data_IF_093020867543
#
_entry.id   IF_093020867543
#
_cell.length_a   1.000
_cell.length_b   1.000
_cell.length_c   1.000
_cell.angle_alpha   90.00
_cell.angle_beta   90.00
_cell.angle_gamma   90.00
#
_symmetry.space_group_name_H-M   'P 1'
#
loop_
_entity.id
_entity.type
_entity.pdbx_description
1 polymer ?
#
# COMPACT_ATOMS: atom_id res chain seq x y z
N UNK A 1 -29.44 -50.59 65.50
CA UNK A 1 -29.64 -49.72 65.07
C UNK A 1 -28.63 -48.60 64.82
N UNK A 2 -28.77 -47.98 64.15
CA UNK A 2 -27.79 -46.30 63.02
C UNK A 2 -26.91 -47.40 62.47
N UNK A 3 -27.07 -46.42 60.81
CA UNK A 3 -26.43 -46.30 59.29
C UNK A 3 -25.15 -45.47 59.88
N UNK A 4 -23.90 -45.40 59.12
CA UNK A 4 -23.49 -44.65 58.29
C UNK A 4 -22.51 -44.65 57.30
N UNK A 5 -22.92 -44.74 56.04
CA UNK A 5 -22.21 -43.80 55.16
C UNK A 5 -20.83 -43.73 54.62
N UNK A 6 -20.53 -44.71 53.12
CA UNK A 6 -19.29 -44.46 52.98
C UNK A 6 -18.39 -43.04 52.50
N UNK A 7 -17.53 -42.34 52.20
CA UNK A 7 -17.10 -41.21 51.55
C UNK A 7 -15.78 -41.83 51.02
N UNK A 8 -15.97 -41.43 49.34
CA UNK A 8 -15.00 -41.27 48.55
C UNK A 8 -13.98 -40.26 48.28
N UNK A 9 -12.97 -40.23 48.95
CA UNK A 9 -11.94 -39.44 48.14
C UNK A 9 -11.40 -39.65 47.27
N UNK A 10 -12.17 -38.28 46.32
CA UNK A 10 -11.26 -37.99 44.94
C UNK A 10 -9.98 -37.52 44.79
N UNK A 11 -8.88 -38.41 44.06
CA UNK A 11 -8.05 -37.37 43.42
C UNK A 11 -8.30 -36.16 42.70
N UNK A 12 -7.53 -34.91 43.08
CA UNK A 12 -7.78 -33.91 42.24
C UNK A 12 -6.69 -33.84 41.41
N UNK A 13 -6.89 -34.08 40.17
CA UNK A 13 -5.57 -33.54 38.96
C UNK A 13 -5.55 -32.10 38.73
N UNK A 14 -4.49 -31.92 38.84
CA UNK A 14 -4.53 -29.99 38.75
C UNK A 14 -4.04 -30.50 37.58
N UNK A 15 -5.35 -29.80 36.40
CA UNK A 15 -5.54 -29.61 34.79
C UNK A 15 -4.00 -28.40 34.59
N UNK A 16 -2.68 -28.55 34.04
CA UNK A 16 -1.80 -27.21 33.52
C UNK A 16 -2.54 -26.59 32.53
N UNK A 17 -3.10 -25.86 32.69
CA UNK A 17 -3.75 -25.39 31.52
C UNK A 17 -2.55 -24.86 30.83
N UNK A 18 -1.44 -25.03 30.07
CA UNK A 18 -0.77 -24.46 28.97
C UNK A 18 -2.06 -23.04 28.29
N UNK A 19 -1.24 -22.20 28.59
CA UNK A 19 -2.22 -20.99 27.96
C UNK A 19 -1.25 -21.01 26.47
N UNK A 20 -2.57 -21.41 25.51
CA UNK A 20 -1.81 -20.99 23.85
C UNK A 20 -1.41 -19.57 23.94
N UNK A 21 0.18 -19.67 23.50
CA UNK A 21 1.39 -18.74 23.41
C UNK A 21 -0.04 -17.99 22.66
N UNK A 22 0.10 -17.12 22.49
CA UNK A 22 -0.06 -15.97 20.87
C UNK A 22 0.71 -15.92 20.12
N UNK A 23 0.86 -16.42 18.69
CA UNK A 23 1.39 -16.54 17.80
C UNK A 23 0.69 -15.78 17.09
N UNK A 24 1.26 -14.68 16.88
CA UNK A 24 0.75 -14.02 15.38
C UNK A 24 0.50 -15.04 14.35
N UNK A 25 -0.77 -14.80 13.95
CA UNK A 25 -0.97 -15.99 13.25
C UNK A 25 -0.17 -15.96 11.94
N UNK A 26 0.30 -17.51 11.18
CA UNK A 26 1.06 -17.93 10.50
C UNK A 26 0.29 -17.45 9.10
N UNK A 27 0.67 -16.38 8.14
CA UNK A 27 -0.03 -15.88 7.04
C UNK A 27 0.58 -16.95 5.86
N UNK A 28 -0.11 -17.25 4.68
CA UNK A 28 0.01 -17.68 3.63
C UNK A 28 0.86 -16.77 2.55
N UNK A 29 2.09 -17.29 2.42
CA UNK A 29 3.11 -16.48 1.04
C UNK A 29 2.33 -15.65 0.30
N UNK A 30 1.77 -16.33 -0.62
CA UNK A 30 1.24 -16.02 -2.01
C UNK A 30 -0.29 -16.63 -2.19
N UNK A 31 -0.78 -16.05 -2.97
CA UNK A 31 -2.04 -16.61 -3.92
C UNK A 31 -1.67 -17.64 -5.14
N UNK A 32 -0.95 -17.54 -5.78
CA UNK A 32 -0.44 -17.90 -7.20
C UNK A 32 0.72 -18.61 -7.15
N UNK A 33 0.47 -19.85 -7.08
CA UNK A 33 1.89 -20.73 -7.23
C UNK A 33 2.32 -20.74 -8.67
N UNK A 34 3.17 -20.55 -9.21
CA UNK A 34 3.77 -20.76 -10.39
C UNK A 34 3.82 -22.37 -11.02
N UNK A 35 4.00 -21.96 -12.10
CA UNK A 35 3.88 -23.75 -12.80
C UNK A 35 4.91 -24.75 -11.86
N UNK A 36 4.61 -25.87 -12.05
CA UNK A 36 5.87 -27.31 -11.89
C UNK A 36 6.84 -27.07 -12.67
N UNK A 37 7.00 -26.80 -13.73
CA UNK A 37 8.11 -25.56 -14.44
C UNK A 37 9.24 -24.78 -14.14
N UNK A 38 8.45 -24.20 -13.37
CA UNK A 38 9.20 -23.13 -12.42
C UNK A 38 10.29 -23.92 -11.68
N UNK A 39 11.56 -23.36 -11.47
CA UNK A 39 12.37 -24.40 -10.55
C UNK A 39 13.37 -23.19 -9.67
N UNK A 40 13.21 -21.73 -9.87
CA UNK A 40 13.05 -20.61 -8.87
C UNK A 40 13.21 -20.94 -7.97
N UNK A 41 13.62 -19.76 -7.13
CA UNK A 41 12.95 -19.60 -5.66
C UNK A 41 11.64 -19.13 -5.44
N UNK A 42 10.97 -19.45 -4.04
CA UNK A 42 9.68 -19.09 -3.98
C UNK A 42 9.39 -17.88 -3.44
N UNK A 43 9.06 -17.18 -3.32
CA UNK A 43 8.61 -15.56 -2.23
C UNK A 43 8.19 -15.99 -1.15
N UNK A 44 8.65 -15.84 0.24
CA UNK A 44 8.41 -15.94 1.32
C UNK A 44 7.93 -14.20 2.33
N UNK A 45 6.72 -14.60 2.49
CA UNK A 45 5.95 -13.46 3.69
C UNK A 45 6.83 -13.38 4.67
N UNK A 46 7.81 -12.37 4.95
CA UNK A 46 8.68 -11.41 5.79
C UNK A 46 7.43 -11.59 6.84
N UNK A 47 7.50 -11.66 7.68
CA UNK A 47 5.74 -11.51 8.64
C UNK A 47 6.16 -12.10 10.66
N UNK A 48 7.28 -12.12 11.08
CA UNK A 48 7.81 -12.18 11.95
C UNK A 48 8.10 -10.94 12.67
N UNK A 49 6.52 -10.23 13.08
CA UNK A 49 6.87 -9.02 13.62
C UNK A 49 7.29 -9.14 14.86
N UNK A 50 8.02 -7.66 15.01
CA UNK A 50 8.65 -7.50 16.00
C UNK A 50 7.39 -7.24 17.52
N UNK A 51 7.83 -8.36 17.95
CA UNK A 51 6.78 -8.26 19.66
C UNK A 51 7.13 -7.38 20.73
N UNK A 52 7.88 -6.13 20.29
CA UNK A 52 8.23 -4.90 21.49
C UNK A 52 8.45 -3.88 20.18
N UNK A 53 7.38 -2.84 20.54
CA UNK A 53 8.09 -1.37 19.87
C UNK A 53 10.00 -1.13 19.71
N UNK A 54 10.19 -1.31 18.75
CA UNK A 54 12.10 -1.32 18.47
C UNK A 54 12.55 -0.02 18.95
N UNK A 55 13.36 -0.06 19.85
CA UNK A 55 14.02 1.30 20.85
C UNK A 55 15.22 1.62 20.03
N UNK A 56 15.58 2.80 19.63
CA UNK A 56 16.91 3.44 18.52
C UNK A 56 16.33 4.54 18.55
N UNK A 57 17.60 4.99 17.47
CA UNK A 57 17.58 6.39 17.02
C UNK A 57 16.47 6.27 15.51
N UNK A 58 15.73 7.23 15.50
CA UNK A 58 15.52 7.74 13.85
C UNK A 58 16.34 7.14 12.78
N UNK A 59 15.99 6.89 11.51
CA UNK A 59 16.67 6.63 10.64
C UNK A 59 17.25 8.55 10.57
N UNK A 60 18.75 7.81 10.38
CA UNK A 60 19.81 8.86 9.70
C UNK A 60 19.30 10.16 8.94
N UNK A 61 18.67 9.72 8.09
CA UNK A 61 18.10 10.71 6.99
C UNK A 61 17.02 11.41 7.65
N UNK A 62 16.49 11.32 8.73
CA UNK A 62 15.57 12.34 9.43
C UNK A 62 16.38 13.24 10.12
N UNK A 63 17.64 13.45 9.91
CA UNK A 63 18.29 14.86 10.13
C UNK A 63 18.66 15.75 8.50
N UNK A 64 18.17 15.30 7.64
CA UNK A 64 17.85 15.83 6.71
C UNK A 64 16.94 16.57 6.21
N UNK A 65 16.16 16.29 6.67
CA UNK A 65 15.02 16.95 6.64
C UNK A 65 14.74 18.43 6.59
N UNK A 66 14.61 19.06 5.61
CA UNK A 66 14.57 20.60 5.33
C UNK A 66 14.09 21.34 6.73
N UNK A 67 14.61 22.28 6.63
CA UNK A 67 14.18 23.30 8.36
C UNK A 67 13.12 24.14 8.31
N UNK A 68 13.16 24.21 6.46
CA UNK A 68 11.71 24.68 6.30
C UNK A 68 10.94 24.06 4.86
N UNK A 69 9.76 23.50 5.26
CA UNK A 69 8.90 23.12 4.26
C UNK A 69 8.67 23.93 3.03
N UNK A 70 8.97 23.66 1.71
CA UNK A 70 9.01 24.76 0.63
C UNK A 70 9.00 23.73 -0.87
N UNK A 71 8.34 24.28 -2.13
CA UNK A 71 7.89 23.22 -2.61
C UNK A 71 9.56 23.38 -3.59
N UNK A 72 10.47 24.12 -3.03
CA UNK A 72 11.88 23.59 -3.74
C UNK A 72 12.67 22.41 -3.94
N UNK A 73 12.53 22.07 -4.89
CA UNK A 73 12.84 20.24 -4.92
C UNK A 73 14.65 20.34 -4.52
N UNK A 74 15.68 20.87 -4.69
CA UNK A 74 16.36 21.32 -4.24
C UNK A 74 16.95 21.19 -2.62
N UNK A 75 16.02 21.67 -2.07
CA UNK A 75 15.81 21.48 -0.22
C UNK A 75 15.62 19.85 0.39
N UNK A 76 14.65 19.29 -0.84
CA UNK A 76 14.19 18.27 -0.54
C UNK A 76 15.42 16.56 -1.13
N UNK A 77 16.12 16.97 -2.10
CA UNK A 77 16.75 16.50 -2.80
C UNK A 77 17.91 15.41 -2.14
N UNK A 78 18.38 16.17 -1.13
CA UNK A 78 19.48 15.09 -0.15
C UNK A 78 18.69 14.19 0.74
N UNK A 79 17.44 14.73 1.05
CA UNK A 79 16.90 13.76 2.00
C UNK A 79 16.27 12.58 1.39
N UNK A 80 15.20 12.96 -0.27
CA UNK A 80 15.37 12.01 -0.95
C UNK A 80 16.41 10.72 -1.12
N UNK A 81 17.35 11.02 -1.82
CA UNK A 81 18.30 10.22 -1.79
C UNK A 81 18.92 9.25 -1.21
N UNK A 82 18.90 10.21 0.32
CA UNK A 82 18.91 9.29 1.54
C UNK A 82 17.87 8.29 2.29
N UNK A 83 16.39 8.48 1.36
CA UNK A 83 15.70 7.33 1.87
C UNK A 83 15.81 6.51 0.28
N UNK A 84 15.87 6.66 -0.97
CA UNK A 84 16.27 6.08 -1.52
C UNK A 84 17.29 4.67 -1.38
N UNK A 85 18.24 5.37 -0.62
CA UNK A 85 19.32 4.65 -0.27
C UNK A 85 19.29 3.76 1.20
N UNK A 86 18.17 4.10 2.35
CA UNK A 86 17.96 3.26 3.25
C UNK A 86 16.59 2.24 2.82
N UNK A 87 15.76 2.62 1.65
CA UNK A 87 14.98 1.46 0.92
C UNK A 87 15.90 0.76 0.16
N UNK A 88 16.67 0.81 -0.52
CA UNK A 88 17.57 -0.41 -1.53
C UNK A 88 18.88 -0.90 -0.69
N UNK A 89 19.47 -0.20 0.71
CA UNK A 89 20.71 -0.71 1.14
C UNK A 89 20.39 -2.51 1.99
N UNK A 90 20.93 -3.50 1.24
CA UNK A 90 20.82 -4.40 1.46
C UNK A 90 20.20 -5.44 0.77
N UNK A 91 18.87 -4.75 0.28
CA UNK A 91 17.73 -4.98 -0.52
C UNK A 91 18.21 -5.61 -2.35
N UNK A 92 18.80 -4.86 -2.77
CA UNK A 92 19.26 -4.90 -4.19
C UNK A 92 20.48 -6.25 -4.03
N UNK A 93 21.42 -6.18 -3.70
CA UNK A 93 22.57 -7.66 -3.28
C UNK A 93 21.67 -8.53 -2.65
N UNK A 94 21.01 -9.06 -2.23
CA UNK A 94 19.16 -9.69 -2.04
C UNK A 94 18.87 -10.36 -2.64
N UNK A 95 18.31 -9.44 -4.58
CA UNK A 95 17.29 -9.98 -5.08
C UNK A 95 15.92 -9.62 -4.34
N UNK A 96 15.84 -8.52 -3.37
CA UNK A 96 14.90 -8.14 -2.50
C UNK A 96 14.14 -9.48 -1.80
N UNK A 97 15.11 -10.56 -1.63
CA UNK A 97 14.52 -11.42 -0.75
C UNK A 97 14.88 -10.57 1.28
N UNK A 98 13.54 -9.58 1.10
CA UNK A 98 13.75 -9.13 2.16
C UNK A 98 14.13 -9.54 3.54
N UNK A 99 13.73 -10.75 4.07
CA UNK A 99 13.83 -11.54 5.37
C UNK A 99 15.63 -12.08 5.46
N UNK A 100 16.24 -12.29 4.22
CA UNK A 100 17.36 -12.30 4.15
C UNK A 100 18.44 -10.77 4.37
N UNK A 101 17.57 -9.85 4.25
CA UNK A 101 18.56 -8.75 4.27
C UNK A 101 19.62 -8.36 5.06
N UNK A 102 20.95 -8.31 5.21
CA UNK A 102 21.94 -8.45 5.59
C UNK A 102 21.72 -7.16 7.27
N UNK A 103 21.51 -6.35 6.73
CA UNK A 103 21.40 -5.15 7.10
C UNK A 103 20.24 -4.47 8.12
N UNK A 104 19.28 -4.67 7.56
CA UNK A 104 18.02 -4.25 8.33
C UNK A 104 16.39 -5.37 8.66
N UNK A 105 15.66 -5.54 9.35
CA UNK A 105 14.32 -6.10 9.06
C UNK A 105 13.38 -5.51 8.47
N UNK A 106 13.26 -6.09 7.17
CA UNK A 106 11.94 -5.71 6.37
C UNK A 106 10.82 -6.29 6.35
N UNK A 107 9.52 -6.13 6.41
CA UNK A 107 8.29 -6.64 6.55
C UNK A 107 7.31 -6.70 5.74
N UNK A 108 6.37 -8.09 5.57
CA UNK A 108 5.70 -7.19 4.62
C UNK A 108 4.08 -7.27 5.17
N UNK A 109 3.11 -6.50 4.47
CA UNK A 109 1.75 -6.89 5.34
C UNK A 109 1.35 -8.17 4.89
N UNK A 110 0.12 -8.82 5.93
CA UNK A 110 -0.34 -9.56 5.51
C UNK A 110 -1.50 -9.82 4.74
N UNK A 111 -2.04 -10.88 4.62
CA UNK A 111 -3.40 -10.50 3.30
C UNK A 111 -3.69 -10.32 1.94
N UNK A 112 -2.32 -10.08 1.44
CA UNK A 112 -2.53 -9.81 0.36
C UNK A 112 -2.34 -10.87 -0.80
N UNK A 113 -2.29 -12.09 -0.19
CA UNK A 113 -2.70 -13.06 -1.17
C UNK A 113 -3.92 -13.68 -1.59
N UNK A 114 -4.67 -13.13 -1.04
CA UNK A 114 -6.32 -13.90 -1.37
C UNK A 114 -6.59 -12.67 -2.14
N UNK A 115 -7.45 -13.40 -2.81
CA UNK A 115 -8.37 -12.86 -4.11
C UNK A 115 -8.03 -12.29 -5.42
N UNK A 116 -8.30 -12.67 -6.52
CA UNK A 116 -7.96 -12.02 -8.01
C UNK A 116 -6.56 -11.46 -8.04
N UNK A 117 -6.60 -10.55 -7.13
CA UNK A 117 -5.39 -9.44 -7.42
C UNK A 117 -4.14 -9.95 -6.57
N UNK A 118 -4.21 -11.39 -6.00
CA UNK A 118 -3.08 -11.56 -5.03
C UNK A 118 -1.97 -11.39 -5.43
N UNK A 119 -1.17 -12.04 -4.29
CA UNK A 119 0.44 -12.22 -4.53
C UNK A 119 0.75 -12.87 -5.35
N UNK A 120 1.58 -12.98 -6.84
CA UNK A 120 2.21 -14.24 -7.26
C UNK A 120 3.84 -15.23 -6.22
N UNK A 121 4.07 -15.96 -7.02
CA UNK A 121 4.60 -16.69 -5.79
C UNK A 121 6.36 -16.61 -6.02
N UNK A 122 6.97 -15.84 -7.15
CA UNK A 122 8.26 -15.26 -7.35
C UNK A 122 8.64 -14.55 -6.76
N UNK A 123 8.22 -13.58 -6.82
CA UNK A 123 8.65 -12.24 -5.74
C UNK A 123 7.45 -11.62 -5.17
N UNK A 124 6.38 -12.12 -4.99
CA UNK A 124 5.38 -11.34 -4.00
C UNK A 124 4.90 -10.21 -4.51
N UNK A 125 4.49 -10.24 -6.02
CA UNK A 125 3.96 -8.93 -6.36
C UNK A 125 2.57 -8.98 -6.19
N UNK A 126 1.93 -7.89 -6.13
CA UNK A 126 0.24 -7.97 -6.17
C UNK A 126 -0.16 -6.91 -7.42
N UNK A 127 -1.08 -6.95 -7.85
CA UNK A 127 -1.43 -6.80 -8.87
C UNK A 127 -2.10 -5.30 -8.76
N UNK A 128 -1.56 -3.94 -9.47
CA UNK A 128 -2.00 -2.65 -9.01
C UNK A 128 -2.73 -2.47 -10.22
N UNK A 129 -2.51 -1.44 -10.83
CA UNK A 129 -3.29 -0.82 -11.96
C UNK A 129 -3.00 -0.67 -13.29
N UNK A 130 -3.58 -0.17 -14.21
CA UNK A 130 -3.93 -0.76 -15.68
C UNK A 130 -2.81 0.59 -16.53
N UNK A 131 -1.69 0.45 -17.10
CA UNK A 131 -0.86 0.96 -18.04
C UNK A 131 -1.72 1.79 -19.30
N UNK A 132 -2.73 2.96 -18.99
CA UNK A 132 -3.18 3.37 -20.15
C UNK A 132 -2.37 4.23 -21.34
N UNK A 133 -3.19 4.47 -22.09
CA UNK A 133 -2.39 4.36 -23.38
C UNK A 133 -1.79 5.90 -23.04
N UNK A 134 -0.80 6.20 -24.09
CA UNK A 134 -0.11 7.37 -23.65
C UNK A 134 0.35 7.99 -22.28
N UNK A 135 0.16 6.92 -21.52
CA UNK A 135 0.29 7.42 -19.98
C UNK A 135 2.12 7.61 -19.53
N UNK A 136 2.87 6.73 -20.19
CA UNK A 136 4.29 6.74 -20.12
C UNK A 136 5.03 7.71 -20.82
N UNK A 137 4.56 7.63 -22.06
CA UNK A 137 5.34 8.77 -23.66
C UNK A 137 3.63 8.71 -24.89
N UNK A 138 3.68 9.99 -25.36
CA UNK A 138 3.29 10.15 -26.63
C UNK A 138 3.35 9.32 -27.59
N UNK A 139 3.93 8.45 -27.49
CA UNK A 139 4.26 7.41 -29.00
C UNK A 139 3.78 6.41 -28.38
N UNK A 140 3.78 5.82 -26.62
CA UNK A 140 2.82 4.56 -26.42
C UNK A 140 1.63 4.47 -26.99
N UNK A 141 1.28 3.61 -27.84
CA UNK A 141 0.57 3.05 -28.41
C UNK A 141 -0.36 1.56 -27.51
N UNK A 142 0.43 0.87 -26.74
CA UNK A 142 0.06 -0.43 -26.21
C UNK A 142 -0.35 -0.07 -24.55
N UNK A 143 -1.69 -1.08 -24.16
CA UNK A 143 -1.68 -0.67 -22.63
C UNK A 143 -0.69 -1.66 -21.96
N UNK A 144 -0.63 -1.84 -20.48
CA UNK A 144 0.14 -2.27 -19.97
C UNK A 144 -0.64 -2.54 -18.36
N UNK A 145 0.04 -3.38 -17.63
CA UNK A 145 -0.22 -3.39 -16.51
C UNK A 145 0.97 -3.77 -15.22
N UNK A 146 0.60 -2.84 -13.69
CA UNK A 146 1.43 -3.00 -12.73
C UNK A 146 1.31 -3.47 -11.98
N UNK A 147 2.52 -4.33 -11.24
CA UNK A 147 3.10 -5.38 -10.00
C UNK A 147 3.69 -4.44 -9.51
N UNK A 148 3.27 -4.75 -8.00
CA UNK A 148 4.20 -4.37 -6.75
C UNK A 148 4.45 -5.21 -5.43
N UNK A 149 5.71 -4.64 -4.65
CA UNK A 149 5.52 -5.28 -3.20
C UNK A 149 6.29 -4.20 -2.40
N UNK A 150 5.28 -4.05 -1.06
CA UNK A 150 5.98 -3.27 -0.29
C UNK A 150 6.17 -3.53 0.67
N UNK A 151 7.51 -3.06 1.60
CA UNK A 151 8.05 -3.52 2.67
C UNK A 151 7.89 -2.42 3.88
N UNK A 152 7.99 -2.79 5.24
CA UNK A 152 7.89 -1.86 6.27
C UNK A 152 9.10 -2.05 6.91
N UNK A 153 9.89 -0.95 7.20
CA UNK A 153 10.72 -1.13 8.30
C UNK A 153 10.27 -2.01 9.69
N UNK A 154 11.17 -2.58 10.72
CA UNK A 154 10.58 -2.92 12.25
C UNK A 154 9.98 -1.79 12.67
N UNK A 155 9.84 -0.49 12.89
CA UNK A 155 8.94 -0.07 12.86
C UNK A 155 7.22 -0.28 12.98
N UNK A 156 7.33 0.12 11.20
CA UNK A 156 6.10 -0.33 10.71
C UNK A 156 5.99 -1.75 10.61
N UNK A 157 6.43 -2.60 11.32
CA UNK A 157 6.44 -4.25 11.28
C UNK A 157 5.71 -4.38 12.71
N UNK A 158 5.95 -3.68 13.38
CA UNK A 158 5.34 -3.63 14.97
C UNK A 158 4.44 -3.81 14.97
N UNK A 159 3.84 -1.99 13.98
CA UNK A 159 2.19 -1.86 13.80
C UNK A 159 1.14 -2.81 13.40
N UNK A 160 1.82 -3.76 12.30
CA UNK A 160 1.34 -4.77 11.62
C UNK A 160 1.24 -6.09 12.31
N UNK A 161 1.99 -6.17 13.65
CA UNK A 161 2.18 -6.96 14.64
C UNK A 161 1.38 -6.99 15.85
N UNK A 162 0.87 -5.68 15.74
CA UNK A 162 -0.35 -5.33 17.02
C UNK A 162 -1.65 -5.35 16.18
N UNK A 163 -1.67 -4.56 15.14
CA UNK A 163 -3.35 -4.76 14.66
C UNK A 163 -3.64 -6.35 14.14
N UNK A 164 -2.44 -7.22 13.89
CA UNK A 164 -2.74 -9.05 13.76
C UNK A 164 -2.34 -9.51 15.13
N UNK A 165 -2.36 -9.22 15.73
CA UNK A 165 -2.18 -9.43 17.41
C UNK A 165 -2.83 -10.55 17.92
N UNK A 166 -4.30 -10.44 17.12
CA UNK A 166 -5.02 -11.81 17.45
C UNK A 166 -5.26 -11.75 15.66
N UNK A 167 -4.66 -13.24 15.12
CA UNK A 167 -4.72 -13.35 13.34
C UNK A 167 -6.31 -13.76 13.49
N UNK A 168 -7.39 -14.11 14.08
CA UNK A 168 -8.80 -14.61 13.59
C UNK A 168 -9.70 -12.82 13.86
N UNK A 169 -9.41 -11.88 14.63
CA UNK A 169 -9.77 -10.76 14.82
C UNK A 169 -8.53 -9.35 15.10
N UNK A 170 -8.41 -9.08 13.14
CA UNK A 170 -7.42 -7.89 13.31
C UNK A 170 -8.16 -6.48 13.96
N UNK A 171 -7.46 -5.80 14.41
CA UNK A 171 -7.59 -4.74 15.27
C UNK A 171 -7.44 -3.31 14.13
N UNK A 172 -8.13 -2.53 13.57
CA UNK A 172 -7.72 -1.50 12.84
C UNK A 172 -8.14 -0.16 13.79
N UNK A 173 -8.12 -0.11 15.43
CA UNK A 173 -7.92 0.79 16.07
C UNK A 173 -6.83 1.18 16.06
N UNK A 174 -5.95 0.06 16.54
CA UNK A 174 -4.42 -0.03 16.61
C UNK A 174 -3.69 1.77 15.66
N UNK A 175 -4.19 1.36 14.72
CA UNK A 175 -4.00 2.51 13.68
C UNK A 175 -4.55 3.77 13.86
N UNK A 176 -5.96 4.03 14.38
CA UNK A 176 -6.84 4.60 14.73
C UNK A 176 -6.61 5.94 15.78
N UNK A 177 -6.90 6.89 15.77
CA UNK A 177 -6.80 7.94 16.56
C UNK A 177 -7.17 7.14 17.84
N UNK A 178 -6.93 7.73 19.04
CA UNK A 178 -6.13 8.81 19.34
C UNK A 178 -4.46 7.81 19.35
N UNK A 179 -4.63 6.86 18.35
CA UNK A 179 -3.55 6.03 17.99
C UNK A 179 -2.94 6.55 16.18
N UNK A 180 -1.96 6.02 16.00
CA UNK A 180 -1.64 5.75 14.14
C UNK A 180 -0.35 4.97 14.36
N UNK A 181 0.24 4.90 13.07
CA UNK A 181 1.99 4.02 13.11
C UNK A 181 2.75 5.21 13.47
N UNK A 182 3.67 4.72 14.41
CA UNK A 182 4.43 5.06 15.01
C UNK A 182 5.82 5.88 13.90
N UNK A 183 6.17 7.09 14.83
CA UNK A 183 7.29 7.62 14.11
C UNK A 183 8.20 7.34 13.63
N UNK A 184 9.22 7.28 12.56
CA UNK A 184 10.16 6.17 12.46
C UNK A 184 9.96 5.31 11.31
N UNK A 185 8.53 4.98 11.18
CA UNK A 185 7.76 4.12 10.27
C UNK A 185 8.19 4.55 8.84
N UNK A 186 9.12 3.53 8.07
CA UNK A 186 9.29 3.62 6.55
C UNK A 186 8.57 2.25 5.87
N UNK A 187 8.16 3.01 4.58
CA UNK A 187 7.82 2.27 3.65
C UNK A 187 8.16 2.22 2.67
N UNK A 188 8.75 0.68 2.07
CA UNK A 188 9.79 1.48 0.53
C UNK A 188 8.75 0.23 -0.48
N UNK A 189 7.96 0.72 -1.77
CA UNK A 189 7.26 -0.36 -2.60
C UNK A 189 7.98 -0.24 -4.18
N UNK A 190 8.69 -0.75 -4.21
CA UNK A 190 9.28 -1.28 -5.82
C UNK A 190 7.60 -1.48 -7.11
N UNK A 191 7.73 -0.93 -7.85
CA UNK A 191 6.55 -1.55 -8.89
C UNK A 191 7.65 -1.56 -9.86
N UNK A 192 6.87 -2.80 -10.64
CA UNK A 192 7.22 -2.88 -12.01
C UNK A 192 5.92 -3.22 -12.78
N UNK A 193 6.46 -2.84 -14.08
CA UNK A 193 5.65 -3.00 -15.17
C UNK A 193 5.69 -4.00 -16.55
N UNK A 194 4.35 -4.95 -16.70
CA UNK A 194 4.43 -5.69 -17.94
C UNK A 194 4.06 -4.81 -18.71
N UNK A 195 4.95 -4.30 -20.23
CA UNK A 195 4.41 -3.59 -20.79
C UNK A 195 5.48 -3.83 -22.10
N UNK A 196 5.21 -3.11 -23.29
CA UNK A 196 6.05 -3.16 -24.20
C UNK A 196 7.05 -1.86 -24.24
N UNK A 197 8.13 -2.65 -23.41
CA UNK A 197 9.50 -1.32 -23.18
C UNK A 197 10.16 -0.41 -24.87
N UNK A 198 9.95 -1.25 -25.87
CA UNK A 198 10.04 -0.55 -26.92
C UNK A 198 9.47 1.24 -27.01
N UNK A 199 8.11 0.89 -26.54
CA UNK A 199 7.20 2.01 -26.67
C UNK A 199 7.71 3.21 -25.41
N UNK A 200 8.72 2.69 -24.39
CA UNK A 200 8.44 4.14 -23.49
C UNK A 200 9.95 4.48 -23.05
N UNK A 201 10.53 5.20 -23.72
CA UNK A 201 11.60 5.37 -24.11
C UNK A 201 13.04 5.69 -22.81
N UNK A 202 12.06 5.71 -21.66
CA UNK A 202 12.98 6.24 -20.26
C UNK A 202 13.54 4.61 -19.71
N UNK A 203 13.07 3.39 -20.29
CA UNK A 203 12.97 1.87 -19.95
C UNK A 203 14.10 1.42 -20.65
N UNK A 204 14.89 2.01 -20.82
CA UNK A 204 16.27 1.40 -21.23
C UNK A 204 16.94 0.62 -20.61
N UNK A 205 17.19 -0.63 -20.64
CA UNK A 205 18.11 -1.43 -20.60
C UNK A 205 17.32 -1.84 -18.62
N UNK A 206 16.11 -1.78 -18.41
CA UNK A 206 15.37 -2.08 -17.20
C UNK A 206 15.88 -3.29 -16.62
N UNK A 207 16.10 -3.09 -14.96
CA UNK A 207 15.96 -4.00 -14.18
C UNK A 207 14.92 -4.79 -14.53
N UNK A 208 14.84 -5.95 -15.08
CA UNK A 208 13.52 -7.19 -15.27
C UNK A 208 13.43 -8.26 -13.88
N UNK A 209 12.53 -8.67 -13.82
CA UNK A 209 12.22 -9.85 -12.37
C UNK A 209 11.34 -10.53 -13.75
N UNK A 210 11.38 -12.23 -13.27
CA UNK A 210 10.51 -12.87 -13.94
C UNK A 210 9.49 -13.30 -12.63
N UNK A 211 8.16 -12.66 -13.14
CA UNK A 211 7.23 -12.94 -12.64
C UNK A 211 5.99 -13.79 -12.97
N UNK A 212 5.51 -14.44 -11.84
CA UNK A 212 3.52 -15.15 -12.52
C UNK A 212 3.06 -14.59 -12.62
N UNK A 213 2.80 -13.70 -13.46
CA UNK A 213 1.54 -12.47 -13.25
C UNK A 213 0.46 -12.49 -14.33
N UNK A 214 -0.37 -12.01 -14.57
CA UNK A 214 -1.94 -12.18 -15.28
C UNK A 214 -1.13 -11.88 -16.45
N UNK A 215 -1.61 -12.64 -18.10
CA UNK A 215 -1.19 -12.94 -19.44
C UNK A 215 -1.67 -11.12 -19.73
N UNK A 216 -2.83 -10.30 -19.25
CA UNK A 216 -2.84 -9.21 -19.73
C UNK A 216 -3.82 -8.32 -18.36
N UNK A 217 -4.45 -7.33 -18.23
CA UNK A 217 -4.82 -6.34 -16.91
C UNK A 217 -6.33 -7.03 -16.95
N UNK A 218 -6.81 -7.19 -17.72
CA UNK A 218 -8.33 -7.75 -17.98
C UNK A 218 -8.54 -9.52 -17.58
N UNK A 219 -7.34 -9.90 -17.16
CA UNK A 219 -7.35 -11.36 -16.93
C UNK A 219 -6.98 -12.05 -16.05
N UNK A 220 -7.44 -13.18 -15.47
CA UNK A 220 -7.19 -14.13 -14.33
C UNK A 220 -6.54 -15.24 -14.71
N UNK A 221 -6.02 -15.55 -16.16
CA UNK A 221 -4.84 -16.58 -16.19
C UNK A 221 -3.50 -15.91 -16.12
N UNK A 222 -2.77 -16.57 -15.27
CA UNK A 222 -1.51 -16.42 -15.60
C UNK A 222 -0.34 -17.07 -16.05
N UNK A 223 0.83 -16.38 -16.29
CA UNK A 223 2.01 -16.95 -16.88
C UNK A 223 3.40 -16.23 -16.63
N UNK A 224 4.48 -16.87 -16.72
CA UNK A 224 5.49 -16.19 -16.17
C UNK A 224 5.94 -15.36 -17.39
N UNK A 225 6.55 -14.03 -17.13
CA UNK A 225 6.68 -13.02 -17.83
C UNK A 225 7.90 -11.84 -17.31
N UNK A 226 8.14 -11.66 -17.89
CA UNK A 226 9.41 -10.40 -17.55
C UNK A 226 8.51 -9.32 -17.51
N UNK A 227 9.06 -8.53 -15.80
CA UNK A 227 8.42 -7.11 -15.67
C UNK A 227 9.33 -6.16 -15.43
N UNK A 228 9.33 -4.93 -15.86
CA UNK A 228 10.45 -4.13 -15.87
C UNK A 228 10.20 -3.06 -14.75
N UNK A 229 11.17 -3.06 -14.06
CA UNK A 229 11.10 -2.00 -13.08
C UNK A 229 10.92 -0.27 -13.78
N UNK A 230 9.79 0.27 -12.80
CA UNK A 230 9.33 1.44 -13.33
C UNK A 230 9.61 2.94 -12.61
N UNK A 231 9.19 2.29 -11.33
CA UNK A 231 8.66 3.16 -9.85
C UNK A 231 8.95 2.89 -8.60
N UNK A 232 9.91 3.36 -7.67
CA UNK A 232 9.71 3.25 -6.14
C UNK A 232 9.21 4.62 -5.41
N UNK A 233 8.37 3.84 -4.60
CA UNK A 233 7.57 5.12 -3.53
C UNK A 233 8.24 4.73 -2.40
N UNK A 234 8.04 5.41 -1.96
CA UNK A 234 8.49 5.45 -0.40
C UNK A 234 7.38 6.30 0.49
N UNK A 235 6.95 6.22 1.61
CA UNK A 235 6.08 6.86 2.61
C UNK A 235 7.27 6.62 4.30
N UNK A 236 7.32 8.01 5.09
CA UNK A 236 7.79 7.94 5.93
C UNK A 236 6.97 9.02 7.28
N UNK A 237 6.70 8.30 8.21
CA UNK A 237 5.63 8.29 8.99
C UNK A 237 6.90 9.53 10.18
N UNK A 238 6.90 10.92 10.09
CA UNK A 238 7.63 11.71 10.63
C UNK A 238 6.81 13.22 11.35
N UNK A 239 6.35 12.63 12.58
CA UNK A 239 5.19 13.56 13.45
C UNK A 239 6.17 15.66 13.67
N UNK A 240 7.44 15.78 12.57
CA UNK A 240 7.36 16.91 12.34
C UNK A 240 6.49 17.36 11.08
N UNK A 241 5.80 16.80 10.22
CA UNK A 241 5.12 16.90 9.16
C UNK A 241 3.69 17.61 9.78
N UNK A 242 3.41 18.92 9.39
CA UNK A 242 2.03 19.21 10.03
C UNK A 242 1.01 18.77 8.74
N UNK A 243 0.02 18.52 9.70
CA UNK A 243 -1.90 18.05 9.41
C UNK A 243 -1.82 16.48 8.66
N UNK A 244 -0.86 16.05 8.40
CA UNK A 244 -0.66 15.24 8.07
C UNK A 244 0.17 13.93 8.74
N UNK A 245 1.33 14.37 9.30
CA UNK A 245 2.07 13.54 10.02
C UNK A 245 3.19 12.73 8.95
N UNK A 246 2.74 12.21 7.71
CA UNK A 246 3.59 11.52 6.73
C UNK A 246 4.25 12.06 5.67
N UNK A 247 5.50 11.93 5.07
CA UNK A 247 5.91 12.31 3.83
C UNK A 247 6.24 11.00 2.72
N UNK A 248 5.20 11.44 1.61
CA UNK A 248 5.20 10.82 0.87
C UNK A 248 6.06 11.04 -0.17
N UNK A 249 6.91 9.98 -1.06
CA UNK A 249 7.59 10.13 -2.47
C UNK A 249 7.59 9.21 -3.36
N UNK A 250 8.18 9.85 -4.45
CA UNK A 250 8.32 8.22 -5.79
C UNK A 250 9.48 8.94 -6.28
N UNK A 251 10.46 7.85 -6.85
CA UNK A 251 11.28 7.37 -7.77
C UNK A 251 10.32 7.19 -8.94
N UNK A 252 10.96 7.96 -10.32
CA UNK A 252 10.73 7.25 -11.51
C UNK A 252 12.12 6.61 -12.54
N UNK A 253 12.03 5.10 -13.00
CA UNK A 253 13.18 4.79 -13.86
C UNK A 253 13.47 5.37 -14.90
N UNK A 254 15.02 5.85 -15.00
CA UNK A 254 15.60 6.08 -16.32
C UNK A 254 16.61 5.79 -16.42
N UNK A 255 16.82 4.38 -17.48
CA UNK A 255 17.82 4.05 -18.08
C UNK A 255 19.04 4.78 -18.66
N UNK A 256 18.72 5.78 -19.22
CA UNK A 256 19.90 6.78 -19.97
C UNK A 256 20.58 7.65 -18.24
N UNK A 257 20.39 7.22 -17.51
CA UNK A 257 21.67 7.78 -16.02
C UNK A 257 22.60 6.56 -16.10
N UNK A 258 22.63 5.40 -16.14
CA UNK A 258 23.76 4.22 -15.84
C UNK A 258 23.75 3.76 -17.39
N UNK A 259 22.94 3.87 -18.44
CA UNK A 259 23.20 2.94 -19.11
C UNK A 259 23.12 1.38 -19.48
N UNK A 260 22.73 0.82 -18.25
CA UNK A 260 22.76 -0.51 -17.60
C UNK A 260 21.42 -0.65 -16.91
N UNK A 261 21.48 -2.17 -16.60
CA UNK A 261 20.40 -2.14 -15.33
C UNK A 261 21.03 -2.13 -14.14
N UNK A 262 20.19 -1.12 -13.71
CA UNK A 262 20.66 -0.81 -11.79
C UNK A 262 19.28 -0.26 -11.13
N UNK A 263 19.49 -0.28 -10.23
CA UNK A 263 18.20 0.08 -9.29
C UNK A 263 18.71 1.84 -8.86
N UNK A 264 19.99 2.09 -9.46
CA UNK A 264 20.47 3.71 -9.47
C UNK A 264 19.40 4.39 -10.43
N UNK A 265 19.31 4.05 -11.44
CA UNK A 265 18.31 4.40 -12.31
C UNK A 265 16.86 5.13 -11.96
N UNK A 266 16.59 4.63 -10.90
CA UNK A 266 15.54 5.58 -10.30
C UNK A 266 15.71 7.17 -9.80
N UNK A 267 15.74 7.66 -10.76
CA UNK A 267 15.40 9.07 -10.25
C UNK A 267 14.23 9.87 -9.55
N UNK A 268 14.18 10.87 -8.66
CA UNK A 268 13.51 11.80 -7.92
C UNK A 268 12.49 12.03 -8.92
N UNK A 269 11.09 12.14 -9.01
CA UNK A 269 10.27 12.82 -8.91
C UNK A 269 9.53 13.56 -8.16
N UNK A 270 9.82 13.38 -7.24
CA UNK A 270 9.01 14.70 -6.26
C UNK A 270 8.88 13.78 -4.59
N UNK A 271 8.75 14.82 -3.45
CA UNK A 271 8.26 14.84 -2.44
C UNK A 271 6.83 15.22 -2.10
N UNK A 272 5.63 14.74 -1.32
CA UNK A 272 4.76 15.62 -0.88
C UNK A 272 4.21 15.69 0.85
N UNK A 273 4.01 16.15 1.60
CA UNK A 273 3.35 15.83 2.79
C UNK A 273 1.98 16.61 3.15
N UNK A 274 1.24 17.41 1.68
CA UNK A 274 0.29 17.38 1.94
C UNK A 274 -1.04 17.89 0.28
N UNK A 275 -1.94 18.18 0.67
CA UNK A 275 -2.65 18.06 -0.51
C UNK A 275 -3.38 19.45 -0.96
N UNK A 276 -2.45 20.87 -0.17
CA UNK A 276 -2.72 21.61 -0.81
C UNK A 276 -4.56 22.45 -1.45
N UNK A 277 -5.28 22.01 0.51
CA UNK A 277 -6.57 22.25 0.24
C UNK A 277 -7.67 23.14 -1.03
N UNK A 278 -6.61 24.56 -1.08
CA UNK A 278 -7.40 25.39 -1.00
C UNK A 278 -6.63 25.80 -3.07
N UNK A 279 -6.38 24.81 -3.32
CA UNK A 279 -5.56 25.06 -4.23
C UNK A 279 -6.68 23.88 -5.64
N UNK A 280 -7.67 24.92 -6.14
CA UNK A 280 -8.92 24.64 -6.90
C UNK A 280 -8.40 24.03 -8.69
N UNK A 281 -7.49 24.92 -9.26
CA UNK A 281 -7.59 24.63 -10.10
C UNK A 281 -6.65 23.43 -11.36
N UNK A 282 -6.70 23.56 -12.84
CA UNK A 282 -6.63 22.10 -13.33
C UNK A 282 -5.48 21.99 -14.40
N UNK A 283 -5.11 23.52 -14.64
CA UNK A 283 -4.30 23.78 -15.52
C UNK A 283 -2.81 23.60 -15.73
N UNK A 284 -2.79 22.67 -14.58
CA UNK A 284 -1.53 22.05 -14.61
C UNK A 284 -1.76 20.47 -14.79
N UNK A 285 -2.63 19.80 -14.72
CA UNK A 285 -3.07 18.59 -15.18
C UNK A 285 -2.64 17.49 -16.40
N UNK A 286 -1.88 16.69 -16.86
CA UNK A 286 -1.05 16.57 -17.99
C UNK A 286 -1.33 14.71 -17.89
N UNK A 287 -2.29 14.22 -17.70
CA UNK A 287 -2.23 12.58 -18.13
C UNK A 287 -1.81 12.23 -19.18
N UNK A 288 -0.83 12.58 -20.49
CA UNK A 288 -0.53 12.08 -21.26
C UNK A 288 0.46 13.30 -21.66
N UNK A 289 1.99 12.59 -20.95
CA UNK A 289 3.07 13.92 -20.82
C UNK A 289 3.96 13.92 -22.02
N UNK A 290 4.42 14.70 -22.91
CA UNK A 290 5.22 15.09 -23.55
C UNK A 290 6.26 16.15 -22.83
N UNK A 291 6.07 16.58 -21.70
CA UNK A 291 6.77 17.54 -20.48
C UNK A 291 6.29 17.20 -19.11
N UNK A 292 6.38 17.18 -17.95
CA UNK A 292 6.14 17.10 -16.86
C UNK A 292 5.92 18.69 -16.85
N UNK A 293 4.50 18.63 -16.33
CA UNK A 293 4.04 20.60 -15.40
C UNK A 293 4.08 20.58 -14.55
N UNK A 294 4.77 21.35 -13.66
CA UNK A 294 4.92 21.28 -12.51
C UNK A 294 4.06 22.59 -12.21
N UNK A 295 3.30 22.61 -11.42
CA UNK A 295 2.37 23.72 -10.58
C UNK A 295 3.10 24.45 -9.76
N UNK A 296 3.81 25.92 -9.72
CA UNK A 296 4.36 26.40 -8.79
C UNK A 296 3.73 27.04 -7.67
N UNK A 297 2.13 26.80 -7.53
CA UNK A 297 1.18 27.38 -6.58
C UNK A 297 0.75 25.92 -5.91
N UNK A 298 1.49 25.08 -6.20
CA UNK A 298 1.23 23.60 -5.00
C UNK A 298 2.67 23.89 -4.29
N UNK A 299 2.57 23.77 -2.83
CA UNK A 299 3.19 24.68 -1.72
C UNK A 299 3.95 23.41 -0.97
N UNK A 300 2.92 22.08 -0.91
CA UNK A 300 3.09 20.71 -0.37
C UNK A 300 3.73 19.64 -0.94
N UNK A 301 3.53 19.67 -1.99
CA UNK A 301 4.77 19.31 -2.72
C UNK A 301 6.17 20.19 -3.69
N UNK A 302 7.13 19.30 -3.78
CA UNK A 302 8.17 19.72 -4.29
C UNK A 302 8.29 18.66 -5.28
N UNK A 303 8.53 19.03 -6.50
CA UNK A 303 8.88 18.37 -7.90
C UNK A 303 9.99 18.61 -8.49
N UNK A 304 10.80 17.49 -9.11
CA UNK A 304 12.27 17.86 -9.33
C UNK A 304 11.76 17.96 -10.85
N UNK A 305 12.59 19.60 -11.55
CA UNK A 305 12.52 20.17 -12.69
C UNK A 305 14.07 19.47 -13.23
N UNK A 306 14.31 19.02 -13.09
CA UNK A 306 15.62 18.65 -13.52
C UNK A 306 15.03 17.86 -15.13
N UNK A 307 15.49 18.23 -16.07
CA UNK A 307 14.42 17.35 -17.44
C UNK A 307 15.53 16.72 -18.18
N UNK A 308 17.05 17.02 -17.42
CA UNK A 308 17.77 15.92 -18.19
C UNK A 308 17.84 14.41 -17.33
N UNK A 309 17.27 14.67 -16.08
CA UNK A 309 17.93 13.47 -15.08
C UNK A 309 15.85 12.74 -15.35
N UNK A 310 14.78 13.67 -14.87
CA UNK A 310 13.79 13.27 -14.95
C UNK A 310 12.90 13.36 -16.25
N UNK A 311 12.55 11.60 -16.98
CA UNK A 311 12.04 11.82 -17.96
C UNK A 311 10.45 13.03 -18.34
N UNK A 312 9.77 12.83 -19.17
CA UNK A 312 8.40 13.61 -19.50
C UNK A 312 7.27 12.39 -18.34
N UNK A 313 7.01 13.11 -17.42
CA UNK A 313 6.28 12.47 -16.55
C UNK A 313 4.76 13.28 -16.75
N UNK A 314 3.36 12.41 -16.18
CA UNK A 314 2.63 12.71 -15.50
C UNK A 314 2.65 13.02 -13.98
N UNK A 315 1.94 14.26 -13.84
CA UNK A 315 2.11 14.45 -12.16
C UNK A 315 0.49 13.68 -11.69
N UNK A 316 0.49 13.95 -10.45
CA UNK A 316 -1.23 14.10 -9.97
C UNK A 316 -1.87 15.17 -10.30
N UNK A 317 -3.48 15.47 -9.69
CA UNK A 317 -4.14 16.44 -10.32
C UNK A 317 -3.71 17.79 -10.41
N UNK A 318 -3.68 18.75 -10.81
CA UNK A 318 -3.02 20.02 -11.00
C UNK A 318 -1.85 19.96 -10.37
N UNK A 319 -1.11 19.04 -11.00
CA UNK A 319 0.50 19.31 -10.43
C UNK A 319 0.84 18.52 -9.14
N UNK A 320 0.34 17.80 -8.37
CA UNK A 320 0.69 17.66 -7.05
C UNK A 320 1.43 15.95 -7.33
N UNK A 321 2.27 16.27 -6.49
CA UNK A 321 3.17 14.74 -6.89
C UNK A 321 2.18 13.73 -6.83
N UNK A 322 2.59 12.72 -7.55
CA UNK A 322 2.29 11.06 -8.24
C UNK A 322 3.03 10.22 -8.70
N UNK A 323 3.21 9.22 -9.07
CA UNK A 323 4.05 8.30 -9.97
C UNK A 323 3.53 8.06 -11.14
N UNK A 324 4.22 8.04 -12.32
CA UNK A 324 4.28 7.65 -13.64
C UNK A 324 3.51 6.47 -14.07
N UNK A 325 3.11 5.61 -13.05
CA UNK A 325 1.94 4.72 -13.30
C UNK A 325 0.61 4.58 -12.12
N UNK A 326 0.85 6.01 -11.62
CA UNK A 326 -0.43 6.59 -10.86
C UNK A 326 -1.80 6.70 -11.24
N UNK A 327 -3.06 7.42 -10.78
CA UNK A 327 -4.00 7.36 -11.63
C UNK A 327 -3.85 8.98 -11.65
N UNK A 328 -3.41 9.83 -12.52
CA UNK A 328 -3.14 11.17 -12.68
C UNK A 328 -4.77 12.15 -12.17
N UNK A 329 -5.78 11.66 -11.65
CA UNK A 329 -6.98 12.20 -11.16
C UNK A 329 -6.50 12.70 -9.59
N UNK A 330 -5.43 12.17 -9.03
CA UNK A 330 -5.54 11.65 -7.61
C UNK A 330 -4.02 12.01 -7.25
N UNK A 331 -3.27 12.29 -6.26
CA UNK A 331 -1.94 12.46 -5.90
C UNK A 331 -2.02 11.00 -4.65
N UNK A 332 -0.33 11.12 -4.46
CA UNK A 332 0.10 9.60 -3.43
C UNK A 332 -0.82 10.10 -1.88
N UNK A 333 -0.94 11.35 -1.53
CA UNK A 333 -1.79 11.11 -0.48
C UNK A 333 -3.40 11.57 -0.51
N UNK A 334 -3.62 12.05 -1.71
CA UNK A 334 -5.03 12.07 -1.73
C UNK A 334 -5.62 10.35 -2.19
N UNK A 335 -5.22 9.42 -2.40
CA UNK A 335 -5.22 7.82 -3.13
C UNK A 335 -4.96 7.31 -1.28
N UNK A 336 -3.59 7.95 -0.49
CA UNK A 336 -3.58 7.03 0.57
C UNK A 336 -4.12 7.39 1.93
N UNK A 337 -4.67 8.55 2.05
CA UNK A 337 -5.89 9.19 3.08
C UNK A 337 -7.02 8.70 3.49
N UNK A 338 -7.41 8.04 2.14
CA UNK A 338 -8.64 7.09 2.35
C UNK A 338 -8.90 6.07 3.04
N UNK A 339 -7.39 5.26 2.80
CA UNK A 339 -7.28 3.92 3.66
C UNK A 339 -7.77 3.84 5.08
N UNK A 340 -8.80 2.91 5.35
CA UNK A 340 -9.62 2.83 6.24
C UNK A 340 -10.40 1.26 6.25
N UNK A 341 -10.94 1.18 7.47
CA UNK A 341 -11.64 -0.12 7.66
C UNK A 341 -12.63 0.08 8.48
N UNK A 342 -13.74 -0.06 7.82
CA UNK A 342 -14.35 -0.60 6.90
C UNK A 342 -13.49 0.43 5.41
N UNK A 343 -13.72 0.12 4.46
CA UNK A 343 -13.64 1.56 3.37
C UNK A 343 -14.94 1.94 2.43
N UNK A 344 -15.32 3.12 3.52
CA UNK A 344 -16.22 4.06 3.24
C UNK A 344 -16.08 4.89 2.05
N UNK A 345 -15.45 4.63 1.22
CA UNK A 345 -15.15 6.11 0.18
C UNK A 345 -13.92 5.23 -0.79
N UNK A 346 -14.44 5.65 -1.95
CA UNK A 346 -13.21 5.32 -2.79
C UNK A 346 -12.00 5.88 -2.97
N UNK A 347 -10.64 5.08 -3.74
CA UNK A 347 -9.61 6.02 -3.73
C UNK A 347 -9.19 7.31 -4.12
N UNK A 348 -10.46 7.67 -5.27
CA UNK A 348 -10.25 8.99 -5.83
C UNK A 348 -11.68 9.27 -6.06
N UNK A 349 -12.25 10.78 -6.65
CA UNK A 349 -13.10 10.59 -6.93
C UNK A 349 -14.24 10.39 -8.46
N UNK A 350 -13.59 9.88 -9.44
CA UNK A 350 -13.79 9.50 -10.68
C UNK A 350 -14.07 7.76 -10.74
N UNK A 351 -13.85 7.21 -9.12
CA UNK A 351 -14.09 5.46 -8.68
C UNK A 351 -15.22 5.87 -8.66
N UNK A 352 -16.45 6.72 -8.13
CA UNK A 352 -17.56 6.74 -8.04
C UNK A 352 -18.67 6.37 -8.88
N UNK A 353 -19.58 6.33 -8.90
CA UNK A 353 -21.01 5.99 -10.21
C UNK A 353 -20.63 7.44 -10.91
N UNK A 354 -20.85 7.08 -12.47
CA UNK A 354 -21.11 8.56 -13.45
C UNK A 354 -21.45 9.76 -12.93
N UNK A 355 -22.53 9.57 -12.39
CA UNK A 355 -23.91 10.88 -11.87
C UNK A 355 -23.25 11.21 -10.35
N UNK A 356 -22.36 10.80 -9.79
CA UNK A 356 -21.42 11.01 -8.01
C UNK A 356 -20.50 11.28 -8.78
N UNK A 357 -19.70 11.72 -9.88
CA UNK A 357 -18.56 12.16 -9.83
C UNK A 357 -18.76 13.67 -9.29
N UNK A 358 -17.66 14.50 -9.12
CA UNK A 358 -17.99 15.56 -8.49
C UNK A 358 -17.78 16.47 -9.46
N UNK A 359 -17.89 18.08 -9.91
CA UNK A 359 -17.11 18.27 -10.75
C UNK A 359 -16.01 18.82 -9.91
N UNK A 360 -14.85 18.92 -11.15
CA UNK A 360 -13.70 19.11 -10.57
C UNK A 360 -13.15 20.28 -10.11
N UNK A 361 -12.95 20.46 -9.24
CA UNK A 361 -12.68 21.57 -8.82
C UNK A 361 -13.32 21.90 -7.30
N UNK A 362 -14.42 21.16 -7.33
CA UNK A 362 -15.55 22.33 -6.43
C UNK A 362 -14.81 21.71 -5.26
N UNK A 363 -16.01 21.77 -3.95
CA UNK A 363 -15.29 21.43 -2.54
C UNK A 363 -15.92 20.22 -2.30
N UNK A 364 -16.76 19.22 -2.69
CA UNK A 364 -16.59 17.76 -3.10
C UNK A 364 -15.52 17.36 -3.73
N UNK A 365 -14.93 17.34 -4.97
CA UNK A 365 -14.17 16.89 -5.84
C UNK A 365 -12.98 17.43 -4.21
N UNK A 366 -12.73 18.58 -3.65
CA UNK A 366 -11.18 18.68 -2.83
C UNK A 366 -11.22 18.12 -1.19
N UNK A 367 -12.86 17.36 -0.95
CA UNK A 367 -12.19 16.27 -0.50
C UNK A 367 -11.37 15.55 -0.44
N UNK A 368 -11.43 15.05 -1.59
CA UNK A 368 -10.14 13.95 -1.78
C UNK A 368 -8.41 14.74 -1.86
N UNK A 369 -8.72 15.95 -1.50
CA UNK A 369 -7.10 17.06 -1.89
C UNK A 369 -7.59 17.79 -0.53
N UNK A 370 -7.56 17.51 1.05
CA UNK A 370 -7.55 17.76 1.93
C UNK A 370 -6.59 17.26 2.79
N UNK A 371 -6.11 17.82 3.82
CA UNK A 371 -5.07 16.89 4.67
C UNK A 371 -5.69 16.23 5.63
N UNK A 372 -5.58 15.36 6.25
CA UNK A 372 -6.34 14.65 7.82
C UNK A 372 -4.54 14.40 8.47
N UNK A 373 -5.02 14.41 9.36
CA UNK A 373 -3.72 13.88 10.80
C UNK A 373 -3.94 12.54 10.84
N UNK A 374 -2.71 12.09 10.95
CA UNK A 374 -2.47 10.78 10.92
C UNK A 374 -3.16 9.98 12.24
N UNK A 375 -3.67 8.86 11.50
CA UNK A 375 -4.88 7.63 12.43
C UNK A 375 -6.14 8.12 12.50
N UNK A 376 -6.63 9.82 11.47
CA UNK A 376 -8.15 10.07 11.11
C UNK A 376 -8.25 9.63 10.35
N UNK A 377 -9.71 8.58 10.13
CA UNK A 377 -10.47 8.53 8.77
C UNK A 377 -11.01 9.05 7.88
N UNK A 378 -10.56 9.22 6.63
CA UNK A 378 -10.90 9.93 5.63
C UNK A 378 -12.85 9.98 5.78
N UNK A 379 -13.64 8.98 6.53
CA UNK A 379 -15.12 9.12 6.33
C UNK A 379 -15.42 8.50 8.06
N UNK A 380 -16.02 9.55 7.96
CA UNK A 380 -16.90 9.21 9.42
C UNK A 380 -17.54 7.74 10.07
N UNK A 381 -17.27 7.13 10.87
CA UNK A 381 -17.92 6.09 11.21
C UNK A 381 -17.06 4.60 10.59
N UNK A 382 -15.79 4.87 9.99
CA UNK A 382 -14.98 4.09 9.87
C UNK A 382 -13.64 4.03 11.01
N UNK A 383 -12.47 3.01 10.82
CA UNK A 383 -11.30 3.57 11.66
C UNK A 383 -9.92 3.36 10.70
N UNK A 384 -9.36 4.78 10.77
CA UNK A 384 -7.68 4.72 9.98
C UNK A 384 -6.78 3.36 9.95
N UNK A 385 -6.83 3.38 8.87
CA UNK A 385 -5.38 2.32 8.82
C UNK A 385 -4.20 3.50 7.92
N UNK A 386 -4.16 4.93 9.23
CA UNK A 386 -3.09 5.67 8.76
C UNK A 386 -2.24 5.57 7.96
N UNK A 387 -2.83 5.75 6.24
CA UNK A 387 -2.52 5.78 4.94
C UNK A 387 -2.17 4.58 4.53
N UNK A 388 -2.08 3.73 4.76
CA UNK A 388 -1.38 1.82 4.56
C UNK A 388 -3.00 1.66 3.79
N UNK A 389 -2.86 1.46 2.22
CA UNK A 389 -3.89 1.22 2.10
C UNK A 389 -3.53 -0.66 1.95
N UNK A 390 -2.34 -1.35 1.97
CA UNK A 390 -1.84 -2.28 2.01
C UNK A 390 -2.92 -3.09 3.29
N UNK A 391 -2.80 -1.71 4.67
CA UNK A 391 -3.21 -2.20 6.32
C UNK A 391 -4.68 -2.66 6.13
N UNK A 392 -5.23 -1.48 4.77
CA UNK A 392 -6.70 -1.32 4.64
C UNK A 392 -7.31 -2.52 3.90
N UNK A 393 -6.29 -2.85 2.49
CA UNK A 393 -6.88 -4.08 1.89
C UNK A 393 -6.76 -5.28 3.17
N UNK A 394 -5.49 -5.69 3.46
CA UNK A 394 -5.01 -7.17 4.16
C UNK A 394 -6.38 -7.22 4.44
N UNK A 395 -6.89 -6.34 5.77
CA UNK A 395 -8.17 -6.40 6.97
C UNK A 395 -9.25 -6.97 5.94
N UNK A 396 -9.54 -6.15 4.91
CA UNK A 396 -10.69 -6.17 4.44
C UNK A 396 -10.44 -8.02 3.25
N UNK A 397 -9.62 -8.14 2.80
CA UNK A 397 -9.43 -9.71 2.94
C UNK A 397 -9.58 -10.59 3.34
N UNK A 398 -9.09 -9.93 4.23
CA UNK A 398 -9.31 -11.39 6.04
C UNK A 398 -10.97 -11.56 5.85
N UNK A 399 -11.42 -10.54 6.18
CA UNK A 399 -13.11 -10.33 6.43
C UNK A 399 -13.74 -10.86 5.06
N UNK A 400 -13.63 -10.79 4.04
CA UNK A 400 -14.21 -11.17 3.05
C UNK A 400 -13.94 -12.82 2.71
N UNK A 401 -12.49 -13.52 3.16
CA UNK A 401 -11.97 -14.68 3.06
C UNK A 401 -13.34 -15.29 4.42
N UNK A 402 -13.12 -14.51 5.37
CA UNK A 402 -14.18 -15.19 6.92
C UNK A 402 -15.84 -15.17 5.92
N UNK A 403 -15.76 -14.43 6.01
CA UNK A 403 -17.77 -14.58 5.13
C UNK A 403 -17.29 -15.22 4.31
N UNK A 404 -17.02 -15.73 3.02
CA UNK A 404 -16.76 -16.32 1.94
C UNK A 404 -16.53 -17.64 2.21
N UNK A 405 -15.30 -18.21 2.60
CA UNK A 405 -15.00 -19.09 2.29
C UNK A 405 -14.49 -19.94 3.75
N UNK A 406 -14.98 -18.93 4.81
CA UNK A 406 -14.74 -19.51 6.35
C UNK A 406 -15.81 -20.73 6.41
N UNK A 407 -16.76 -21.03 5.84
CA UNK A 407 -17.57 -22.10 6.01
C UNK A 407 -19.02 -22.06 6.39
N UNK A 408 -20.24 -22.22 6.13
CA UNK A 408 -21.36 -22.29 7.02
C UNK A 408 -21.72 -22.88 8.07
N UNK A 409 -22.08 -22.23 9.18
CA UNK A 409 -22.48 -22.90 10.08
C UNK A 409 -23.71 -23.25 10.28
N UNK A 410 -24.44 -24.65 11.24
CA UNK A 410 -25.57 -25.47 11.27
C UNK A 410 -26.74 -24.18 11.15
N UNK A 411 -26.92 -23.64 11.25
CA UNK A 411 -28.08 -22.75 11.07
C UNK A 411 -27.90 -22.22 9.57
N UNK A 412 -26.93 -22.54 8.60
CA UNK A 412 -26.85 -21.93 7.66
C UNK A 412 -26.47 -20.86 7.12
N UNK A 413 -25.75 -20.30 8.01
CA UNK A 413 -25.38 -18.64 8.18
C UNK A 413 -23.88 -18.56 7.99
N UNK A 414 -23.09 -17.63 7.43
CA UNK A 414 -21.83 -17.70 7.53
C UNK A 414 -21.22 -16.65 8.42
N UNK A 415 -20.03 -16.37 8.87
CA UNK A 415 -19.44 -15.81 10.13
C UNK A 415 -19.68 -14.16 10.14
N UNK A 416 -20.15 -13.78 9.16
CA UNK A 416 -20.82 -12.23 9.01
C UNK A 416 -22.04 -11.88 8.78
N UNK A 417 -22.90 -13.51 8.73
CA UNK A 417 -24.51 -13.32 9.00
C UNK A 417 -24.41 -13.64 10.08
N UNK A 418 -23.74 -14.19 10.79
CA UNK A 418 -23.99 -13.78 12.36
C UNK A 418 -23.75 -13.38 13.56
N UNK A 419 -22.20 -12.62 12.44
CA UNK A 419 -21.85 -10.93 13.07
C UNK A 419 -22.54 -10.20 13.04
N UNK A 420 -23.84 -10.40 12.37
CA UNK A 420 -24.64 -9.17 11.98
C UNK A 420 -25.57 -9.47 13.17
N UNK A 421 -26.09 -10.15 13.43
CA UNK A 421 -27.11 -10.19 14.60
C UNK A 421 -26.70 -10.21 15.86
N UNK A 422 -24.89 -10.17 16.23
CA UNK A 422 -24.42 -9.16 17.09
C UNK A 422 -24.22 -7.88 17.16
N UNK A 423 -24.02 -7.36 15.64
CA UNK A 423 -23.74 -6.11 15.36
C UNK A 423 -24.91 -5.67 15.52
N UNK A 424 -26.22 -5.72 15.37
CA UNK A 424 -27.63 -5.06 15.35
C UNK A 424 -27.81 -4.78 16.65
N UNK A 425 -27.27 -5.21 17.55
CA UNK A 425 -26.96 -4.44 18.95
C UNK A 425 -26.21 -3.36 18.99
N UNK A 426 -25.42 -3.13 18.71
CA UNK A 426 -24.49 -2.10 18.40
C UNK A 426 -24.32 -1.13 17.55
N UNK A 427 -24.56 -1.43 16.32
CA UNK A 427 -24.38 -0.15 14.74
C UNK A 427 -26.16 0.05 14.97
N UNK A 428 -26.68 0.54 15.72
CA UNK A 428 -28.01 1.42 15.53
C UNK A 428 -27.74 2.76 14.90
N UNK A 429 -27.24 2.98 13.52
CA UNK A 429 -27.02 4.28 12.98
C UNK A 429 -26.51 4.32 11.58
N UNK A 430 -27.28 3.72 10.61
CA UNK A 430 -27.48 4.44 9.21
C UNK A 430 -28.23 3.34 8.30
N UNK A 431 -29.74 4.25 8.00
CA UNK A 431 -30.27 3.78 6.85
C UNK A 431 -30.45 4.16 5.72
N UNK A 432 -30.22 4.11 4.60
CA UNK A 432 -29.80 2.56 4.37
C UNK A 432 -28.44 2.16 4.68
N UNK A 433 -28.14 1.11 4.63
CA UNK A 433 -26.74 1.01 5.43
C UNK A 433 -25.71 1.56 4.63
N UNK A 434 -24.19 1.93 5.25
CA UNK A 434 -23.14 2.78 4.01
C UNK A 434 -22.46 2.12 2.90
N UNK A 435 -22.39 2.42 1.37
CA UNK A 435 -21.67 1.25 0.54
C UNK A 435 -20.33 1.40 1.47
N UNK A 436 -19.58 0.32 1.00
CA UNK A 436 -18.70 -0.14 1.49
C UNK A 436 -17.66 -0.19 -0.40
N UNK A 437 -16.57 0.26 -0.44
CA UNK A 437 -15.95 -0.42 -1.37
C UNK A 437 -14.83 -1.52 -1.69
N UNK A 438 -14.67 -1.55 -2.65
CA UNK A 438 -13.14 -2.06 -2.57
C UNK A 438 -11.98 -1.60 -2.44
N UNK A 439 -10.77 -1.72 -1.74
CA UNK A 439 -9.60 -1.17 -1.24
C UNK A 439 -8.42 -1.47 -2.93
N UNK A 440 -8.65 -0.98 -3.81
CA UNK A 440 -8.24 -1.70 -5.15
C UNK A 440 -7.82 -0.35 -6.37
N UNK A 441 -6.84 -0.09 -6.94
CA UNK A 441 -6.34 1.04 -7.51
C UNK A 441 -6.80 1.29 -8.86
N UNK A 442 -7.74 0.35 -9.24
CA UNK A 442 -8.86 0.53 -10.33
C UNK A 442 -10.12 -0.21 -10.42
N UNK A 443 -11.60 0.61 -10.05
CA UNK A 443 -12.78 -0.23 -10.52
C UNK A 443 -12.57 -1.20 -11.28
N UNK A 444 -12.43 -1.68 -12.77
CA UNK A 444 -11.90 -2.26 -13.97
C UNK A 444 -11.58 -3.82 -12.99
N UNK A 445 -10.63 -3.87 -12.02
CA UNK A 445 -10.79 -4.89 -11.40
C UNK A 445 -11.48 -5.88 -10.85
N UNK A 446 -13.19 -5.39 -10.48
CA UNK A 446 -14.45 -5.54 -9.89
C UNK A 446 -14.63 -6.90 -11.00
N UNK A 447 -14.29 -6.78 -12.03
CA UNK A 447 -14.91 -7.66 -13.29
C UNK A 447 -14.12 -9.17 -13.29
N UNK A 448 -12.83 -9.03 -12.72
CA UNK A 448 -11.99 -10.34 -12.85
C UNK A 448 -12.81 -11.06 -11.32
N UNK A 449 -13.49 -12.34 -11.64
CA UNK A 449 -14.05 -13.28 -10.89
C UNK A 449 -13.98 -14.56 -11.37
#
# INVERSE_FOLDING_TARGET
MLFAKGGMAGAVAALVMMSAVANAGTFPDYGYQPPASYKGPLFHLSQDYPKALPQGPLPAFFDLLPAKHSNNFEQWRPYMEAVKKYCLEGNVENDWDVQKNPIRHWYHAPWQHYGPLGREGIHGLTKEAQIQKQQLAPTQSATGQTFAVGIYNDIGGYTFGEVWKDPQNPDPSYTSQPNSFHNGTVVCKALFADIDVSQVPFLVQPVLWKAYVTDSFASANREIKEVALIQMDFAVRDTRMPGTGWIFGTFQYNGNMTHKPSWDNLVPVGVMWGNDPENTGNDHTNPKPSITKINPTILESAINPNTSELPPTHLGWNGRLNGPVDNPVSSCLSCHMTAESPQLAPMNPTFQAPDKVPPVGSKEWMRWFQNIDAGVPFSPGALSTDFSLQLAGGIANFYDWKCNQGGVFADGHNACEQARNFRLKLMKSATPPAKVYKVERDPALNELH
#
